data_IF_901448069986
#
_entry.id   IF_901448069986
#
_cell.length_a   1.000
_cell.length_b   1.000
_cell.length_c   1.000
_cell.angle_alpha   90.00
_cell.angle_beta   90.00
_cell.angle_gamma   90.00
#
_symmetry.space_group_name_H-M   'P 1'
#
loop_
_entity.id
_entity.type
_entity.pdbx_description
1 polymer ?
#
# COMPACT_ATOMS: atom_id res chain seq x y z
N UNK A 1 -27.42 -0.40 -55.59
CA UNK A 1 -26.97 -1.66 -54.87
C UNK A 1 -26.10 -1.72 -53.52
N UNK A 2 -25.36 -0.35 -53.57
CA UNK A 2 -24.55 -0.12 -52.30
C UNK A 2 -25.37 0.01 -51.43
N UNK A 3 -26.84 0.82 -50.86
CA UNK A 3 -27.18 0.64 -49.35
C UNK A 3 -27.56 -0.53 -48.99
N UNK A 4 -27.84 -1.41 -49.78
CA UNK A 4 -28.70 -2.61 -48.89
C UNK A 4 -27.26 -3.72 -48.81
N UNK A 5 -26.12 -3.42 -49.08
CA UNK A 5 -25.02 -4.12 -48.66
C UNK A 5 -24.35 -3.87 -47.56
N UNK A 6 -24.30 -2.14 -47.44
CA UNK A 6 -24.30 -1.61 -46.52
C UNK A 6 -25.00 -2.35 -44.94
N UNK A 7 -26.36 -1.94 -45.28
CA UNK A 7 -27.39 -1.93 -44.14
C UNK A 7 -27.37 -3.83 -43.65
N UNK A 8 -26.61 -4.83 -44.74
CA UNK A 8 -26.21 -6.20 -44.46
C UNK A 8 -25.03 -6.24 -43.74
N UNK A 9 -23.71 -5.58 -44.07
CA UNK A 9 -22.70 -5.64 -43.03
C UNK A 9 -22.95 -4.89 -42.00
N UNK A 10 -23.94 -4.21 -41.59
CA UNK A 10 -24.17 -3.77 -40.34
C UNK A 10 -24.92 -4.86 -39.31
N UNK A 11 -25.66 -5.16 -40.28
CA UNK A 11 -26.05 -6.53 -39.42
C UNK A 11 -25.87 -7.57 -38.93
N UNK A 12 -25.07 -8.18 -40.05
CA UNK A 12 -23.62 -9.44 -39.52
C UNK A 12 -22.88 -8.79 -38.44
N UNK A 13 -22.29 -7.84 -38.40
CA UNK A 13 -21.39 -7.52 -37.44
C UNK A 13 -22.22 -6.99 -35.63
N UNK A 14 -23.86 -7.00 -35.81
CA UNK A 14 -24.32 -6.39 -34.78
C UNK A 14 -24.71 -8.13 -34.31
N UNK A 15 -24.72 -9.36 -35.45
CA UNK A 15 -25.14 -10.56 -35.08
C UNK A 15 -23.60 -11.73 -34.50
N UNK A 16 -22.59 -10.85 -34.93
CA UNK A 16 -21.40 -11.45 -33.93
C UNK A 16 -21.54 -11.53 -32.28
N UNK A 17 -22.21 -12.36 -31.97
CA UNK A 17 -22.21 -12.93 -30.42
C UNK A 17 -21.73 -12.02 -29.34
N UNK A 18 -22.78 -11.42 -28.71
CA UNK A 18 -22.89 -10.70 -27.64
C UNK A 18 -22.33 -11.90 -26.53
N UNK A 19 -20.95 -12.32 -26.43
CA UNK A 19 -20.48 -12.94 -25.36
C UNK A 19 -21.04 -12.42 -24.20
N UNK A 20 -22.21 -12.91 -23.72
CA UNK A 20 -22.86 -12.82 -22.00
C UNK A 20 -21.68 -13.19 -21.57
N UNK A 21 -20.71 -12.31 -21.18
CA UNK A 21 -19.90 -12.64 -19.96
C UNK A 21 -19.94 -12.18 -18.96
N UNK A 22 -21.19 -13.08 -18.06
CA UNK A 22 -21.01 -13.01 -16.85
C UNK A 22 -19.34 -13.24 -16.64
N UNK A 23 -19.27 -11.68 -15.72
CA UNK A 23 -18.32 -12.00 -14.57
C UNK A 23 -18.72 -12.46 -14.14
N UNK A 24 -19.33 -13.72 -13.55
CA UNK A 24 -18.78 -14.44 -12.67
C UNK A 24 -17.99 -13.86 -11.23
N UNK A 25 -18.62 -13.57 -10.23
CA UNK A 25 -18.06 -12.92 -9.43
C UNK A 25 -16.81 -14.05 -8.71
N UNK A 26 -15.09 -13.89 -8.69
CA UNK A 26 -14.46 -15.12 -8.53
C UNK A 26 -14.72 -15.06 -6.89
N UNK A 27 -16.05 -15.69 -6.29
CA UNK A 27 -15.88 -16.13 -5.42
C UNK A 27 -15.21 -17.21 -4.85
N UNK A 28 -13.65 -17.19 -5.02
CA UNK A 28 -12.76 -17.67 -4.43
C UNK A 28 -12.78 -16.33 -3.47
N UNK A 29 -13.47 -17.04 -2.14
CA UNK A 29 -12.91 -16.66 -0.80
C UNK A 29 -11.26 -17.21 -0.84
N UNK A 30 -10.52 -16.67 -1.22
CA UNK A 30 -8.94 -17.24 -0.58
C UNK A 30 -9.47 -17.40 0.70
N UNK A 31 -9.11 -19.10 1.33
CA UNK A 31 -9.72 -18.70 2.99
C UNK A 31 -7.88 -18.19 3.05
N UNK A 32 -7.85 -16.82 3.21
CA UNK A 32 -6.82 -16.02 3.88
C UNK A 32 -6.31 -16.43 5.06
N UNK A 33 -4.52 -17.30 5.01
CA UNK A 33 -3.83 -17.52 5.75
C UNK A 33 -4.43 -17.18 7.01
N UNK A 34 -4.95 -17.73 8.55
CA UNK A 34 -4.95 -16.87 9.49
C UNK A 34 -3.90 -16.33 9.97
N UNK A 35 -2.40 -16.72 9.19
CA UNK A 35 -1.24 -15.98 9.85
C UNK A 35 -0.97 -15.02 8.74
N UNK A 36 -1.84 -14.65 7.53
CA UNK A 36 -1.39 -13.80 6.48
C UNK A 36 -1.34 -12.51 6.74
N UNK A 37 -2.24 -12.04 7.98
CA UNK A 37 -2.60 -10.33 8.12
C UNK A 37 -1.24 -10.56 8.75
N UNK A 38 -0.83 -11.20 9.94
CA UNK A 38 0.55 -11.11 10.94
C UNK A 38 1.58 -10.88 9.83
N UNK A 39 1.91 -12.04 9.14
CA UNK A 39 2.94 -12.04 7.96
C UNK A 39 3.50 -10.51 6.79
N UNK A 40 1.99 -10.39 6.79
CA UNK A 40 2.27 -9.09 5.17
C UNK A 40 2.36 -8.27 6.56
N UNK A 41 1.69 -7.86 7.09
CA UNK A 41 2.02 -6.99 8.43
C UNK A 41 3.63 -6.38 8.42
N UNK A 42 4.18 -7.66 9.22
CA UNK A 42 5.59 -7.73 9.57
C UNK A 42 6.49 -6.82 8.00
N UNK A 43 5.87 -7.54 6.92
CA UNK A 43 6.98 -6.78 5.78
C UNK A 43 6.72 -5.43 5.86
N UNK A 44 5.41 -5.25 6.22
CA UNK A 44 5.33 -3.74 5.67
C UNK A 44 6.09 -2.29 7.08
N UNK A 45 5.99 -3.22 8.41
CA UNK A 45 6.21 -2.82 9.51
C UNK A 45 7.90 -3.14 9.21
N UNK A 46 8.21 -3.60 9.09
CA UNK A 46 9.97 -3.45 8.17
C UNK A 46 10.36 -2.36 7.46
N UNK A 47 9.48 -2.41 6.17
CA UNK A 47 9.71 -1.31 5.41
C UNK A 47 9.67 -0.29 6.13
N UNK A 48 8.91 0.47 7.13
CA UNK A 48 8.18 1.61 7.32
C UNK A 48 9.52 2.08 8.47
N UNK A 49 10.59 0.82 8.83
CA UNK A 49 11.77 1.17 9.73
C UNK A 49 12.86 1.70 8.78
N UNK A 50 12.87 0.69 7.49
CA UNK A 50 13.80 0.85 6.77
C UNK A 50 14.05 2.48 6.03
N UNK A 51 12.42 2.79 5.43
CA UNK A 51 12.11 4.12 5.38
C UNK A 51 12.84 5.62 6.11
N UNK A 52 11.99 5.10 7.45
CA UNK A 52 12.67 5.59 8.73
C UNK A 52 14.39 5.88 8.99
N UNK A 53 14.64 5.12 8.74
CA UNK A 53 16.40 5.27 8.90
C UNK A 53 16.93 5.76 7.46
N UNK A 54 16.21 5.84 6.36
CA UNK A 54 16.76 6.47 5.31
C UNK A 54 17.55 5.43 4.33
N UNK A 55 17.29 3.59 4.78
CA UNK A 55 17.41 2.76 4.09
C UNK A 55 16.82 2.02 2.98
N UNK A 56 16.15 2.71 2.08
CA UNK A 56 15.46 2.58 1.32
C UNK A 56 15.15 1.94 -0.17
N UNK A 57 16.91 2.05 -0.53
CA UNK A 57 16.97 1.53 -1.80
C UNK A 57 17.37 0.21 -2.18
N UNK A 58 16.49 -0.88 -1.37
CA UNK A 58 16.54 -2.65 -1.19
C UNK A 58 14.99 -2.90 -1.06
N UNK A 59 13.94 -1.71 -1.35
CA UNK A 59 12.30 -1.66 -0.94
C UNK A 59 11.41 -1.50 -2.45
N UNK A 60 10.96 -3.04 -2.57
CA UNK A 60 9.88 -2.58 -3.78
C UNK A 60 8.87 -2.10 -3.44
N UNK A 61 8.39 -0.56 -4.22
CA UNK A 61 7.08 0.31 -3.33
C UNK A 61 6.19 -0.64 -4.01
N UNK A 62 5.96 -1.01 -5.20
CA UNK A 62 5.27 -1.34 -6.06
C UNK A 62 4.74 -2.96 -4.78
N UNK A 63 5.06 -4.05 -4.39
CA UNK A 63 5.41 -5.27 -3.69
C UNK A 63 4.54 -4.19 -2.25
N UNK A 64 5.29 -3.11 -1.69
CA UNK A 64 4.39 -2.76 -0.51
C UNK A 64 2.74 -2.09 -0.61
N UNK A 65 2.70 -1.27 -1.70
CA UNK A 65 1.35 -1.16 -2.27
C UNK A 65 0.57 -2.40 -2.07
N UNK A 66 0.48 -3.49 -3.17
CA UNK A 66 0.07 -4.35 -3.02
C UNK A 66 0.09 -4.97 -2.21
N UNK A 67 0.94 -5.17 -1.12
CA UNK A 67 0.80 -6.12 0.50
C UNK A 67 -0.45 -5.08 1.20
N UNK A 68 -0.15 -3.61 1.42
CA UNK A 68 -1.04 -2.88 2.38
C UNK A 68 -2.43 -2.75 1.74
N UNK A 69 -2.60 -3.04 -0.40
CA UNK A 69 -4.22 -2.70 -0.93
C UNK A 69 -4.39 -3.88 -0.86
N UNK A 70 -3.91 -5.70 -0.34
CA UNK A 70 -4.43 -7.15 -0.08
C UNK A 70 -4.96 -7.09 1.21
N UNK A 71 -4.25 -6.42 2.17
CA UNK A 71 -4.59 -6.75 3.50
C UNK A 71 -5.94 -5.60 3.80
N UNK A 72 -6.00 -4.06 2.98
CA UNK A 72 -7.61 -3.66 3.15
C UNK A 72 -8.72 -4.43 2.18
N UNK A 73 -8.20 -5.13 1.16
CA UNK A 73 -8.79 -6.09 0.51
C UNK A 73 -9.76 -7.49 1.09
N UNK A 74 -8.89 -8.19 1.88
CA UNK A 74 -9.45 -9.16 3.06
C UNK A 74 -9.49 -8.68 4.28
N UNK A 75 -10.08 -7.60 4.45
CA UNK A 75 -10.57 -6.78 5.88
C UNK A 75 -9.81 -6.99 7.20
N UNK A 76 -8.42 -6.44 6.89
CA UNK A 76 -7.00 -6.22 7.84
C UNK A 76 -7.04 -5.02 7.68
N UNK A 77 -7.66 -3.93 7.17
CA UNK A 77 -7.39 -2.42 7.64
C UNK A 77 -7.14 -2.23 8.83
N UNK A 78 -7.99 -2.83 9.79
CA UNK A 78 -7.58 -2.17 11.35
C UNK A 78 -6.37 -2.43 11.56
N UNK A 79 -5.88 -3.42 11.58
CA UNK A 79 -4.24 -4.53 12.16
C UNK A 79 -3.22 -3.28 11.22
N UNK A 80 -3.63 -3.05 9.87
CA UNK A 80 -2.87 -1.98 9.25
C UNK A 80 -2.58 -0.68 9.71
N UNK A 81 -3.79 -0.21 9.67
CA UNK A 81 -4.03 1.28 10.14
C UNK A 81 -3.33 1.27 12.01
N UNK A 82 -3.63 0.45 13.04
CA UNK A 82 -3.18 0.37 14.22
C UNK A 82 -1.68 0.14 14.05
N UNK A 83 -1.23 -1.12 13.33
CA UNK A 83 0.04 -1.51 13.69
C UNK A 83 0.71 -0.04 12.83
N UNK A 84 0.49 0.86 11.86
CA UNK A 84 0.70 1.93 11.12
C UNK A 84 1.17 2.66 12.15
N UNK A 85 0.24 3.17 13.16
CA UNK A 85 -0.03 4.12 14.40
C UNK A 85 1.20 3.90 15.39
N UNK A 86 0.70 2.53 15.50
CA UNK A 86 2.01 1.90 16.68
C UNK A 86 2.98 2.19 16.31
N UNK A 87 3.60 1.55 14.87
CA UNK A 87 5.22 1.86 14.85
C UNK A 87 5.36 3.04 14.56
N UNK A 88 4.78 3.88 14.29
CA UNK A 88 5.07 5.27 13.94
C UNK A 88 5.30 6.62 15.39
N UNK A 89 4.51 5.92 16.08
CA UNK A 89 4.29 6.41 17.65
C UNK A 89 5.84 5.72 17.93
N UNK A 90 5.77 4.88 18.19
CA UNK A 90 7.48 4.29 18.82
C UNK A 90 8.37 4.97 18.09
N UNK A 91 8.52 4.80 16.81
CA UNK A 91 9.81 5.91 16.07
C UNK A 91 9.77 6.83 16.63
N UNK A 92 8.90 8.01 16.86
CA UNK A 92 8.87 9.20 17.10
C UNK A 92 9.65 8.97 18.71
N UNK A 93 9.00 8.14 19.38
CA UNK A 93 8.98 8.85 20.85
C UNK A 93 10.98 8.29 21.24
N UNK A 94 11.11 7.45 20.53
CA UNK A 94 12.77 7.05 20.23
C UNK A 94 13.18 8.10 19.89
N UNK A 95 13.13 9.28 18.62
CA UNK A 95 13.51 10.59 18.16
C UNK A 95 13.31 11.42 19.53
N UNK A 96 12.33 11.67 20.29
CA UNK A 96 11.93 12.32 21.42
C UNK A 96 12.96 12.08 22.18
N UNK A 97 13.21 10.95 22.84
CA UNK A 97 14.29 10.71 23.36
C UNK A 97 15.53 10.82 23.44
N UNK A 98 16.00 10.65 22.23
CA UNK A 98 17.08 11.16 21.63
C UNK A 98 17.48 13.04 21.84
N UNK A 99 16.73 13.49 21.39
CA UNK A 99 16.69 14.94 21.05
C UNK A 99 16.93 15.53 22.74
N UNK A 100 16.03 15.60 23.32
CA UNK A 100 16.46 15.26 24.88
C UNK A 100 17.33 14.97 25.76
N UNK A 101 17.43 13.98 25.05
CA UNK A 101 19.60 13.39 25.48
C UNK A 101 20.34 14.78 25.21
N UNK A 102 20.18 15.90 24.42
CA UNK A 102 21.15 16.82 23.96
C UNK A 102 20.69 17.78 24.46
N UNK A 103 21.40 18.20 25.91
CA UNK A 103 20.80 19.33 26.53
C UNK A 103 21.66 20.34 26.08
N UNK A 104 21.08 21.89 26.16
CA UNK A 104 22.18 22.91 25.61
C UNK A 104 22.01 23.60 24.66
N UNK A 105 23.02 24.18 24.23
CA UNK A 105 23.03 25.12 22.90
C UNK A 105 22.74 23.99 21.41
N UNK A 106 23.01 22.85 21.18
CA UNK A 106 22.90 21.85 20.30
C UNK A 106 21.64 21.20 20.41
N UNK A 107 20.71 21.76 21.10
CA UNK A 107 18.81 20.80 20.92
C UNK A 107 18.47 21.64 20.16
N UNK A 108 18.42 22.91 19.52
CA UNK A 108 17.63 23.33 18.57
C UNK A 108 18.09 22.59 17.48
N UNK A 109 19.24 22.35 17.18
CA UNK A 109 20.21 22.24 15.67
C UNK A 109 19.62 21.01 15.24
N UNK A 110 19.85 19.84 16.48
CA UNK A 110 19.26 18.72 16.23
C UNK A 110 18.00 18.70 16.23
N UNK A 111 17.40 19.01 17.06
CA UNK A 111 15.93 19.03 16.85
C UNK A 111 15.44 19.30 15.11
N UNK A 112 16.10 20.55 14.55
CA UNK A 112 15.80 20.71 13.16
C UNK A 112 16.29 19.83 12.08
N UNK A 113 17.32 18.99 12.69
CA UNK A 113 17.81 17.83 11.90
C UNK A 113 17.00 17.02 11.64
N UNK A 114 16.97 16.53 12.95
CA UNK A 114 15.50 15.43 13.00
C UNK A 114 14.16 15.35 12.56
N UNK A 115 13.66 16.98 12.62
CA UNK A 115 12.45 17.29 11.79
C UNK A 115 12.88 17.17 10.27
N UNK A 116 13.71 17.48 9.88
CA UNK A 116 13.86 17.62 8.71
C UNK A 116 14.63 16.41 7.21
N UNK A 117 14.53 15.35 8.66
CA UNK A 117 15.05 13.93 8.22
C UNK A 117 13.38 13.07 7.92
N UNK A 118 12.77 13.47 9.04
CA UNK A 118 11.49 12.78 9.40
C UNK A 118 10.64 13.41 7.87
N UNK A 119 10.74 14.46 7.68
CA UNK A 119 9.72 14.94 6.28
C UNK A 119 10.12 14.54 5.62
N UNK A 120 11.07 13.52 5.08
CA UNK A 120 12.06 13.24 3.86
C UNK A 120 12.05 12.31 3.82
N UNK A 121 11.69 11.04 4.59
CA UNK A 121 11.59 9.72 4.82
C UNK A 121 9.89 9.88 4.12
#
# INVERSE_FOLDING_TARGET
MGFEAFSRFKREMITQKKMNLQIEALKHQIVVDPKYAEKTWNILEHAIHEICNHNDSGLSFEELYRNAYNMVLHKFGEKLYSGLISTMTHHLEVISKLIEAIQGEMFLEELNVKWADHNKA
#
